data_IF_267988012262
#
_entry.id   IF_267988012262
#
_cell.length_a   1.000
_cell.length_b   1.000
_cell.length_c   1.000
_cell.angle_alpha   90.00
_cell.angle_beta   90.00
_cell.angle_gamma   90.00
#
_symmetry.space_group_name_H-M   'P 1'
#
loop_
_entity.id
_entity.type
_entity.pdbx_description
1 polymer ?
#
# COMPACT_ATOMS: atom_id res chain seq x y z
N UNK A 1 16.88 -24.56 -3.52
CA UNK A 1 15.69 -23.11 -2.69
C UNK A 1 14.33 -23.52 -3.74
N UNK A 2 13.56 -23.86 -3.38
CA UNK A 2 11.87 -23.67 -4.06
C UNK A 2 11.96 -22.64 -3.69
N UNK A 3 11.45 -21.63 -5.12
CA UNK A 3 10.76 -20.65 -5.14
C UNK A 3 8.97 -20.58 -5.07
N UNK A 4 8.81 -20.36 -3.70
CA UNK A 4 6.89 -20.59 -3.37
C UNK A 4 7.25 -19.29 -4.16
N UNK A 5 5.79 -19.20 -4.91
CA UNK A 5 5.05 -18.06 -5.80
C UNK A 5 4.68 -17.20 -4.65
N UNK A 6 5.73 -15.27 -5.01
CA UNK A 6 5.16 -14.44 -4.25
C UNK A 6 3.39 -14.44 -4.42
N UNK A 7 2.45 -14.06 -3.57
CA UNK A 7 0.90 -13.51 -4.27
C UNK A 7 1.26 -11.98 -4.26
N UNK A 8 0.66 -12.36 -5.65
CA UNK A 8 0.97 -10.64 -5.88
C UNK A 8 -0.45 -10.20 -5.33
N UNK A 9 -0.31 -8.45 -5.39
CA UNK A 9 -1.31 -7.94 -4.60
C UNK A 9 -1.82 -7.23 -5.85
N UNK A 10 -1.03 -6.98 -7.04
CA UNK A 10 -1.81 -6.03 -7.82
C UNK A 10 -3.44 -6.45 -8.06
N UNK A 11 -4.11 -5.19 -8.22
CA UNK A 11 -5.49 -4.64 -7.64
C UNK A 11 -6.44 -4.66 -7.19
N UNK A 12 -5.89 -5.36 -6.05
CA UNK A 12 -6.18 -5.24 -4.56
C UNK A 12 -6.86 -3.62 -4.36
N UNK A 13 -8.01 -3.45 -3.55
CA UNK A 13 -8.32 -2.54 -3.10
C UNK A 13 -8.59 -2.05 -1.46
N UNK A 14 -8.02 -1.30 -0.39
CA UNK A 14 -7.89 -0.76 0.63
C UNK A 14 -8.49 0.16 1.13
N UNK A 15 -9.49 0.21 2.10
CA UNK A 15 -9.98 1.76 2.67
C UNK A 15 -9.29 1.90 3.71
N UNK A 16 -8.42 2.92 3.11
CA UNK A 16 -7.73 3.42 4.79
C UNK A 16 -7.50 4.71 4.32
N UNK A 17 -7.47 5.27 5.92
CA UNK A 17 -6.41 6.76 6.04
C UNK A 17 -5.35 7.14 6.11
N UNK A 18 -4.54 8.47 5.24
CA UNK A 18 -3.53 8.47 4.57
C UNK A 18 -2.78 8.84 5.65
N UNK A 19 -1.85 8.44 6.12
CA UNK A 19 -1.09 8.94 7.06
C UNK A 19 0.26 9.95 6.46
N UNK A 20 1.35 9.96 7.42
CA UNK A 20 2.80 10.75 6.85
C UNK A 20 3.16 10.65 5.76
N UNK A 21 3.84 11.65 4.57
CA UNK A 21 4.70 11.56 4.05
C UNK A 21 6.08 10.76 4.22
N UNK A 22 6.15 9.93 3.34
CA UNK A 22 7.58 9.32 3.43
C UNK A 22 8.40 10.02 2.60
N UNK A 23 9.87 9.55 2.69
CA UNK A 23 10.97 10.27 1.15
C UNK A 23 10.54 10.14 -0.17
N UNK A 24 11.05 10.61 -0.92
CA UNK A 24 10.06 11.04 -2.19
C UNK A 24 8.74 10.81 -2.53
N UNK A 25 8.28 11.70 -1.86
CA UNK A 25 6.61 12.45 -2.08
C UNK A 25 5.86 11.45 -1.94
N UNK A 26 5.83 10.23 -1.64
CA UNK A 26 4.49 9.26 -1.11
C UNK A 26 3.96 9.19 0.28
N UNK A 27 2.92 9.31 0.44
CA UNK A 27 1.70 9.28 1.29
C UNK A 27 2.04 7.71 2.20
N UNK A 28 1.97 7.36 3.31
CA UNK A 28 1.97 5.93 3.96
C UNK A 28 0.30 5.70 4.23
N UNK A 29 -0.33 4.89 3.93
CA UNK A 29 -1.30 4.10 4.69
C UNK A 29 -0.93 2.71 4.96
N UNK A 30 -1.57 2.40 6.14
CA UNK A 30 -2.00 0.84 6.84
C UNK A 30 -3.00 0.35 6.26
N UNK A 31 -2.39 -0.92 6.04
CA UNK A 31 -4.14 -1.38 5.99
C UNK A 31 -4.33 -2.32 7.17
N UNK A 32 -5.38 -2.98 7.51
CA UNK A 32 -6.04 -3.27 8.86
C UNK A 32 -4.75 -4.48 9.20
N UNK A 33 -4.45 -5.31 8.45
CA UNK A 33 -3.32 -6.18 8.61
C UNK A 33 -2.24 -5.36 8.59
N UNK A 34 -1.91 -4.46 9.01
CA UNK A 34 -0.41 -3.67 8.93
C UNK A 34 0.52 -3.65 8.15
N UNK A 35 0.19 -4.08 6.83
CA UNK A 35 0.97 -4.09 5.58
C UNK A 35 0.93 -2.32 5.61
N UNK A 36 2.18 -1.69 4.72
CA UNK A 36 2.41 -0.65 4.48
C UNK A 36 2.12 -0.43 2.91
N UNK A 37 1.25 0.83 2.73
CA UNK A 37 0.91 1.04 1.75
C UNK A 37 1.52 2.94 0.93
N UNK A 38 2.42 3.08 0.16
CA UNK A 38 3.09 3.77 -0.33
C UNK A 38 1.83 4.44 -1.50
N UNK A 39 1.51 5.60 -1.19
CA UNK A 39 0.08 6.33 -1.65
C UNK A 39 0.43 7.32 -2.44
N UNK A 40 0.15 7.25 -3.82
CA UNK A 40 0.48 8.70 -4.62
C UNK A 40 -1.02 9.13 -5.17
N UNK A 41 -0.80 10.32 -5.38
CA UNK A 41 -2.20 11.47 -5.62
C UNK A 41 -3.15 11.73 -4.64
N UNK A 42 -2.56 11.87 -3.40
CA UNK A 42 -3.24 12.16 -2.12
C UNK A 42 -2.35 12.68 -0.31
N UNK A 43 -2.84 13.35 0.25
CA UNK A 43 -2.57 14.01 1.02
C UNK A 43 -2.84 13.30 2.31
N UNK A 44 -2.23 13.47 3.13
CA UNK A 44 -2.12 13.32 5.07
C UNK A 44 -3.83 13.60 5.39
N UNK A 45 -4.28 12.97 5.90
CA UNK A 45 -5.64 12.95 6.81
C UNK A 45 -6.80 12.74 5.47
N UNK A 46 -6.93 12.12 4.39
CA UNK A 46 -7.75 11.65 3.57
C UNK A 46 -8.41 10.05 3.78
N UNK A 47 -9.33 9.94 3.88
CA UNK A 47 -9.93 8.52 3.47
C UNK A 47 -10.21 8.17 2.32
N UNK A 48 -9.41 7.31 1.95
CA UNK A 48 -9.66 6.57 0.55
C UNK A 48 -9.82 5.20 0.13
N UNK A 49 -10.07 4.61 -1.08
CA UNK A 49 -10.10 3.44 -1.82
C UNK A 49 -8.90 3.80 -2.55
N UNK A 50 -7.32 2.61 -1.63
CA UNK A 50 -6.40 2.69 -2.56
C UNK A 50 -6.12 1.49 -3.27
N UNK A 51 -6.02 1.46 -4.64
CA UNK A 51 -5.66 -0.07 -5.34
C UNK A 51 -4.28 0.33 -5.63
N UNK A 52 -4.00 -0.99 -5.33
CA UNK A 52 -2.42 -1.70 -5.38
C UNK A 52 -1.97 -1.63 -6.78
N UNK A 53 -0.64 -1.46 -7.10
CA UNK A 53 -0.56 -1.07 -8.63
C UNK A 53 1.02 -1.83 -8.74
N UNK A 54 1.38 -2.08 -7.54
CA UNK A 54 2.74 -2.95 -7.65
C UNK A 54 2.86 -3.81 -6.20
N UNK A 55 3.58 -4.90 -6.10
CA UNK A 55 4.02 -5.21 -5.17
C UNK A 55 3.40 -6.94 -5.02
N UNK A 56 3.74 -7.37 -3.63
CA UNK A 56 3.40 -8.83 -2.98
C UNK A 56 3.49 -8.89 -2.47
N UNK A 57 2.58 -9.93 -1.18
CA UNK A 57 2.43 -9.81 -0.33
C UNK A 57 4.23 -10.33 1.18
N UNK A 58 5.44 -10.49 0.60
CA UNK A 58 6.53 -10.94 0.89
C UNK A 58 6.95 -9.83 1.26
N UNK A 59 6.75 -8.43 0.61
CA UNK A 59 8.02 -7.33 0.57
C UNK A 59 7.45 -6.10 1.78
#
# INVERSE_FOLDING_TARGET
MQNEPTSSLVGEEYEVEVGPVAHGGHCIARTAENQVLFVRHTLPGEKIIAKVTDGDTDS
#
